data_IF_212121121511
#
_entry.id   IF_212121121511
#
_cell.length_a   1.000
_cell.length_b   1.000
_cell.length_c   1.000
_cell.angle_alpha   90.00
_cell.angle_beta   90.00
_cell.angle_gamma   90.00
#
_symmetry.space_group_name_H-M   'P 1'
#
loop_
_entity.id
_entity.type
_entity.pdbx_description
1 polymer ?
#
# COMPACT_ATOMS: atom_id res chain seq x y z
N UNK A 1 20.30 -15.47 3.78
CA UNK A 1 19.37 -15.03 2.86
C UNK A 1 18.58 -13.93 3.73
N UNK A 2 17.61 -14.37 4.65
CA UNK A 2 17.03 -13.72 5.86
C UNK A 2 17.61 -12.33 6.03
N UNK A 3 18.60 -12.53 6.89
CA UNK A 3 19.48 -11.33 7.57
C UNK A 3 19.97 -10.41 6.32
N UNK A 4 20.63 -10.65 5.24
CA UNK A 4 20.73 -9.79 4.22
C UNK A 4 19.30 -8.89 3.77
N UNK A 5 18.08 -9.55 3.34
CA UNK A 5 16.98 -9.07 3.52
C UNK A 5 16.41 -8.01 4.56
N UNK A 6 16.44 -8.37 5.93
CA UNK A 6 16.21 -7.73 6.90
C UNK A 6 16.96 -6.50 6.78
N UNK A 7 18.57 -6.48 6.55
CA UNK A 7 19.51 -5.34 6.04
C UNK A 7 18.99 -4.61 5.32
N UNK A 8 18.60 -4.97 4.27
CA UNK A 8 18.01 -4.11 3.27
C UNK A 8 17.15 -3.43 3.13
N UNK A 9 15.69 -3.75 3.99
CA UNK A 9 14.50 -3.36 4.46
C UNK A 9 15.24 -2.19 5.27
N UNK A 10 15.87 -2.11 6.45
CA UNK A 10 16.69 -1.15 7.38
C UNK A 10 17.37 -0.22 6.72
N UNK A 11 18.12 -0.50 6.01
CA UNK A 11 18.46 0.66 4.99
C UNK A 11 17.55 1.30 4.23
N UNK A 12 16.29 0.66 3.61
CA UNK A 12 15.42 1.69 2.70
C UNK A 12 14.49 2.35 3.80
N UNK A 13 14.39 1.58 5.10
CA UNK A 13 13.52 2.45 5.99
C UNK A 13 14.36 3.29 6.77
N UNK A 14 15.64 3.56 6.62
CA UNK A 14 16.72 4.63 7.53
C UNK A 14 16.50 5.96 6.27
N UNK A 15 16.88 5.86 5.36
CA UNK A 15 17.00 6.33 3.92
C UNK A 15 15.67 7.24 4.06
N UNK A 16 14.64 6.68 3.97
CA UNK A 16 13.21 6.63 4.01
C UNK A 16 12.80 7.86 5.27
N UNK A 17 13.31 7.82 5.96
CA UNK A 17 12.83 8.38 7.20
C UNK A 17 14.05 10.02 7.15
N UNK A 18 14.87 9.70 7.03
CA UNK A 18 16.01 10.52 6.94
C UNK A 18 15.75 11.97 5.73
N UNK A 19 15.16 11.17 4.75
CA UNK A 19 14.24 11.96 3.50
C UNK A 19 13.04 12.83 3.82
N UNK A 20 12.45 12.36 4.21
CA UNK A 20 11.15 12.79 4.64
C UNK A 20 10.21 12.91 6.17
N UNK A 21 10.75 12.06 7.02
CA UNK A 21 10.42 12.52 8.26
C UNK A 21 10.59 14.12 8.78
N UNK A 22 9.55 14.89 8.98
CA UNK A 22 9.51 16.04 9.77
C UNK A 22 10.18 16.28 10.89
N UNK A 23 11.12 17.96 11.03
CA UNK A 23 11.42 17.85 12.55
C UNK A 23 10.35 18.65 13.51
N UNK A 24 9.17 18.69 12.50
CA UNK A 24 7.95 19.00 13.51
C UNK A 24 6.96 18.86 13.26
N UNK A 25 6.64 17.14 12.92
CA UNK A 25 5.81 16.21 12.54
C UNK A 25 4.67 16.21 13.43
N UNK A 26 3.35 16.26 13.45
CA UNK A 26 2.16 16.74 13.93
C UNK A 26 1.48 15.31 13.53
N UNK A 27 0.88 14.78 12.67
CA UNK A 27 0.53 13.38 12.38
C UNK A 27 1.08 12.61 11.32
N UNK A 28 1.93 11.21 11.55
CA UNK A 28 2.55 10.77 10.45
C UNK A 28 1.31 9.12 10.63
N UNK A 29 1.50 9.23 9.64
CA UNK A 29 1.19 7.70 8.94
C UNK A 29 1.67 6.23 9.05
N UNK A 30 1.82 5.62 9.87
CA UNK A 30 2.49 4.02 9.97
C UNK A 30 1.85 3.38 9.49
N UNK A 31 2.56 2.89 8.37
CA UNK A 31 2.33 1.24 7.20
C UNK A 31 2.07 -0.09 8.49
N UNK A 32 1.89 -1.15 7.47
CA UNK A 32 1.55 -2.64 8.02
C UNK A 32 2.97 -3.14 7.21
N UNK A 33 3.31 -3.87 8.18
CA UNK A 33 4.08 -5.52 7.46
C UNK A 33 5.84 -4.79 8.33
N UNK A 34 6.50 -6.23 7.58
CA UNK A 34 8.10 -6.67 8.12
C UNK A 34 8.51 -5.10 7.82
N UNK A 35 8.73 -4.51 6.96
CA UNK A 35 9.60 -3.30 6.64
C UNK A 35 9.33 -2.07 7.49
N UNK A 36 7.75 -1.58 7.85
CA UNK A 36 7.94 -0.71 8.86
C UNK A 36 8.40 -0.73 10.31
N UNK A 37 8.75 -1.54 10.58
CA UNK A 37 9.49 -2.08 12.04
C UNK A 37 10.91 -0.99 11.30
N UNK A 38 11.67 -1.21 10.70
CA UNK A 38 12.53 -0.25 10.32
C UNK A 38 12.36 1.19 10.43
N UNK A 39 11.56 1.70 9.82
CA UNK A 39 11.12 3.10 9.87
C UNK A 39 10.83 3.98 11.48
N UNK A 40 9.59 2.81 12.03
CA UNK A 40 9.92 3.47 13.49
C UNK A 40 10.85 2.96 14.04
N UNK A 41 11.92 2.14 14.03
CA UNK A 41 13.25 2.25 14.29
C UNK A 41 13.72 3.59 13.90
N UNK A 42 13.92 4.14 12.88
CA UNK A 42 14.57 5.09 12.06
C UNK A 42 14.32 6.38 12.40
N UNK A 43 12.83 6.75 12.72
CA UNK A 43 12.18 7.64 13.49
C UNK A 43 12.44 7.98 14.89
N UNK A 44 12.97 6.04 15.85
CA UNK A 44 13.09 6.73 17.28
C UNK A 44 14.91 6.80 17.07
N UNK A 45 15.82 6.40 15.87
CA UNK A 45 16.76 6.86 15.65
C UNK A 45 17.14 8.37 15.49
N UNK A 46 16.56 8.85 15.06
CA UNK A 46 16.21 10.31 14.22
C UNK A 46 17.07 11.68 15.43
N UNK A 47 16.84 11.30 16.56
CA UNK A 47 17.01 12.64 17.74
C UNK A 47 15.70 13.48 17.31
N UNK A 48 14.74 13.37 16.19
CA UNK A 48 13.63 14.09 16.39
C UNK A 48 12.84 14.10 17.74
N UNK A 49 12.37 15.36 18.39
CA UNK A 49 11.30 15.06 19.53
C UNK A 49 9.99 14.85 19.51
N UNK A 50 9.42 13.66 19.22
CA UNK A 50 8.18 12.99 18.67
C UNK A 50 7.24 13.26 19.74
N UNK A 51 7.76 13.82 21.29
CA UNK A 51 6.43 13.95 22.29
C UNK A 51 4.98 14.80 21.59
N UNK A 52 4.91 14.89 20.89
CA UNK A 52 3.95 16.15 20.09
C UNK A 52 3.23 15.35 19.17
N UNK A 53 4.09 14.42 18.46
CA UNK A 53 3.67 13.53 17.28
C UNK A 53 2.81 12.95 17.12
N UNK A 54 1.52 12.46 16.67
CA UNK A 54 0.65 11.64 16.71
C UNK A 54 0.46 10.37 15.59
N UNK A 55 0.35 9.15 15.93
CA UNK A 55 1.32 8.37 14.97
C UNK A 55 -0.22 7.39 14.72
N UNK A 56 -0.81 7.77 13.38
CA UNK A 56 -1.89 6.87 12.65
C UNK A 56 -1.96 5.88 12.18
N UNK A 57 -2.31 4.27 12.46
CA UNK A 57 -1.23 3.10 12.58
C UNK A 57 -2.63 2.78 10.88
N UNK A 58 -2.15 2.07 10.61
CA UNK A 58 -3.06 1.03 9.53
C UNK A 58 -3.16 -0.24 9.57
N UNK A 59 -4.16 -0.58 10.75
CA UNK A 59 -3.96 -1.79 11.44
C UNK A 59 -3.96 -2.12 13.18
N UNK A 60 -4.01 -3.24 13.26
CA UNK A 60 -3.61 -3.74 14.75
C UNK A 60 -2.28 -4.14 15.00
N UNK A 61 -1.18 -4.61 13.96
CA UNK A 61 0.41 -5.07 14.25
C UNK A 61 0.74 -3.34 13.93
N UNK A 62 0.19 -2.40 13.60
CA UNK A 62 1.24 -1.19 13.11
C UNK A 62 0.83 -0.34 14.42
N UNK A 63 -0.42 -0.60 14.80
CA UNK A 63 -1.20 -0.20 16.63
C UNK A 63 -0.22 -0.44 17.50
N UNK A 64 0.38 -1.66 17.93
CA UNK A 64 1.20 -2.67 18.39
C UNK A 64 3.05 -1.91 18.48
N UNK A 65 2.90 -1.95 16.89
CA UNK A 65 4.20 -1.55 16.74
C UNK A 65 4.81 -0.41 17.33
N UNK A 66 4.19 0.64 16.89
CA UNK A 66 3.65 2.37 17.42
C UNK A 66 4.22 2.07 19.19
N UNK A 67 3.05 1.85 19.33
CA UNK A 67 2.89 1.55 21.53
C UNK A 67 4.14 0.95 21.58
N UNK A 68 5.01 -0.19 21.42
CA UNK A 68 5.81 -0.78 21.75
C UNK A 68 7.15 -0.03 21.69
N UNK A 69 7.26 1.08 20.72
CA UNK A 69 8.32 1.97 20.60
C UNK A 69 8.21 3.21 21.73
N UNK A 70 7.29 3.51 22.31
CA UNK A 70 6.74 4.28 23.26
C UNK A 70 6.57 5.68 22.41
N UNK A 71 5.78 5.59 21.11
CA UNK A 71 5.15 6.61 20.51
C UNK A 71 3.92 6.49 20.59
N UNK A 72 3.12 7.75 20.45
CA UNK A 72 1.73 7.60 20.27
C UNK A 72 1.10 8.04 19.84
N UNK A 73 0.40 6.30 19.47
CA UNK A 73 -1.09 6.27 18.40
C UNK A 73 -2.16 6.61 18.69
N UNK A 74 -2.93 7.47 17.48
CA UNK A 74 -4.15 8.04 17.50
C UNK A 74 -5.10 7.07 16.22
N UNK A 75 -6.33 6.98 16.47
CA UNK A 75 -6.78 6.10 15.62
C UNK A 75 -7.29 7.33 14.19
N UNK A 76 -7.58 6.41 13.65
CA UNK A 76 -8.09 7.39 12.40
C UNK A 76 -9.21 8.73 12.36
N UNK A 77 -10.28 7.60 13.13
CA UNK A 77 -11.41 8.00 13.24
C UNK A 77 -10.92 9.85 14.63
N UNK A 78 -10.44 9.56 15.32
CA UNK A 78 -10.09 10.30 16.39
C UNK A 78 -9.23 11.51 15.88
N UNK A 79 -8.63 11.76 14.03
CA UNK A 79 -7.95 12.83 14.06
C UNK A 79 -9.24 13.83 13.70
N UNK A 80 -8.63 15.37 13.71
CA UNK A 80 -9.70 16.15 14.00
C UNK A 80 -9.88 16.33 12.45
N UNK A 81 -11.00 16.99 12.53
CA UNK A 81 -11.44 17.29 10.80
C UNK A 81 -11.04 17.73 10.21
N UNK A 82 -10.45 18.01 8.89
CA UNK A 82 -9.40 19.02 7.72
C UNK A 82 -8.60 18.59 8.22
N UNK A 83 -7.79 17.43 8.82
CA UNK A 83 -6.25 17.61 9.59
C UNK A 83 -5.94 16.84 7.92
N UNK A 84 -4.77 17.14 7.52
CA UNK A 84 -3.60 16.49 6.74
C UNK A 84 -2.51 15.69 7.05
N UNK A 85 -2.01 14.77 7.50
CA UNK A 85 -0.89 14.07 7.75
C UNK A 85 0.18 14.30 6.85
N UNK A 86 1.21 14.55 7.76
CA UNK A 86 2.68 15.22 6.89
C UNK A 86 3.05 14.30 6.19
N UNK A 87 2.91 13.33 6.40
CA UNK A 87 3.89 11.99 5.93
C UNK A 87 3.36 10.81 6.35
N UNK A 88 3.05 9.65 5.60
CA UNK A 88 2.67 8.15 5.67
C UNK A 88 4.20 7.11 5.07
N UNK A 89 4.22 6.39 5.81
CA UNK A 89 4.60 5.67 5.45
C UNK A 89 4.70 4.25 5.54
N UNK A 90 4.44 3.45 4.47
CA UNK A 90 4.15 2.58 4.12
C UNK A 90 4.65 1.18 3.15
N UNK A 91 4.80 -0.29 3.12
CA UNK A 91 5.34 -1.24 2.77
C UNK A 91 4.63 -1.36 1.32
N UNK A 92 4.86 -2.58 0.55
CA UNK A 92 3.97 -3.03 -0.77
C UNK A 92 5.11 -4.73 -0.85
N UNK A 93 3.81 -5.31 -1.67
CA UNK A 93 3.91 -6.51 -2.39
C UNK A 93 4.63 -6.48 -3.64
N UNK A 94 4.63 -5.52 -3.92
CA UNK A 94 4.99 -4.96 -5.45
C UNK A 94 4.75 -3.41 -5.62
N UNK A 95 5.60 -3.31 -6.22
CA UNK A 95 6.02 -1.67 -7.36
C UNK A 95 6.45 -1.35 -8.25
N UNK A 96 6.15 -1.25 -9.26
CA UNK A 96 6.46 -0.64 -10.91
C UNK A 96 6.86 0.50 -11.05
N UNK A 97 7.37 0.55 -12.56
CA UNK A 97 7.79 1.70 -12.99
C UNK A 97 7.47 3.34 -13.08
N UNK A 98 5.96 3.22 -12.57
CA UNK A 98 4.98 4.40 -12.79
C UNK A 98 4.57 4.54 -11.09
N UNK A 99 5.23 4.08 -10.19
CA UNK A 99 5.00 4.02 -8.69
C UNK A 99 3.49 3.78 -8.34
N UNK A 100 2.74 2.46 -9.36
CA UNK A 100 1.78 1.61 -8.97
C UNK A 100 2.02 0.90 -7.84
N UNK A 101 1.50 0.13 -6.98
CA UNK A 101 1.53 -0.84 -6.04
C UNK A 101 0.47 -1.49 -5.99
N UNK A 102 1.22 -2.82 -5.63
CA UNK A 102 -0.19 -4.36 -5.35
C UNK A 102 0.52 -3.56 -3.61
N UNK A 103 -0.88 -3.83 -2.49
CA UNK A 103 -0.25 -4.23 -1.27
C UNK A 103 -2.11 -5.12 -0.63
N UNK A 104 -1.91 -5.38 0.41
CA UNK A 104 -2.83 -6.22 0.77
C UNK A 104 -2.20 -7.56 1.30
N UNK A 105 -1.23 -7.74 0.77
CA UNK A 105 -0.80 -9.05 0.72
C UNK A 105 -0.56 -9.80 2.79
N UNK A 106 -0.96 -8.26 3.86
CA UNK A 106 -1.47 -8.52 5.11
C UNK A 106 -2.36 -8.41 5.50
N UNK A 107 -3.64 -7.94 4.83
CA UNK A 107 -5.12 -8.38 4.94
C UNK A 107 -5.38 -6.65 5.45
N UNK A 108 -4.51 -5.69 5.45
CA UNK A 108 -4.64 -4.34 5.94
C UNK A 108 -5.06 -2.90 4.69
N UNK A 109 -5.08 -3.73 3.55
CA UNK A 109 -5.43 -2.51 2.21
C UNK A 109 -6.17 -1.53 2.55
N UNK A 110 -7.29 -1.67 3.13
CA UNK A 110 -8.32 -0.64 3.57
C UNK A 110 -7.62 0.79 4.57
N UNK A 111 -7.16 0.13 5.39
CA UNK A 111 -6.90 1.39 6.04
C UNK A 111 -5.82 1.65 5.82
N UNK A 112 -4.46 0.93 5.04
CA UNK A 112 -3.43 1.67 4.19
C UNK A 112 -4.08 2.30 3.33
N UNK A 113 -4.88 2.22 3.13
CA UNK A 113 -5.15 3.30 1.71
C UNK A 113 -5.64 4.25 1.89
N UNK A 114 -6.96 4.39 3.31
CA UNK A 114 -7.19 5.74 3.53
C UNK A 114 -6.16 6.78 4.75
N UNK A 115 -5.24 6.20 5.11
CA UNK A 115 -4.00 6.99 5.64
C UNK A 115 -3.46 7.08 4.81
N UNK A 116 -2.65 6.63 3.66
CA UNK A 116 -2.17 7.21 2.65
C UNK A 116 -3.22 8.86 1.86
N UNK A 117 -4.15 8.33 1.44
CA UNK A 117 -5.07 9.38 0.92
C UNK A 117 -5.65 10.35 1.81
N UNK A 118 -4.75 10.08 3.12
CA UNK A 118 -5.06 11.73 4.28
C UNK A 118 -3.54 12.18 4.12
N UNK A 119 -2.17 11.87 3.57
CA UNK A 119 -1.26 12.20 3.75
C UNK A 119 -0.74 13.50 2.71
N UNK A 120 0.34 14.54 2.58
CA UNK A 120 0.89 15.08 1.71
C UNK A 120 1.48 14.39 1.18
N UNK A 121 2.75 13.74 1.71
CA UNK A 121 3.60 12.70 1.41
C UNK A 121 3.34 11.04 1.47
N UNK A 122 2.94 10.08 0.53
CA UNK A 122 3.06 8.91 0.81
C UNK A 122 4.48 8.41 0.29
N UNK A 123 5.26 7.58 1.10
CA UNK A 123 6.43 7.34 0.87
C UNK A 123 6.68 5.86 1.00
N UNK A 124 6.93 4.74 0.09
CA UNK A 124 6.54 3.18 -0.22
C UNK A 124 8.13 3.08 0.14
N UNK A 125 8.54 2.06 1.22
CA UNK A 125 9.46 1.64 1.90
C UNK A 125 9.37 -0.19 1.13
N UNK A 126 10.22 -0.54 0.85
CA UNK A 126 10.92 -2.14 0.55
C UNK A 126 12.13 -2.59 0.85
N UNK A 127 12.15 -4.03 0.46
CA UNK A 127 13.43 -4.42 -0.33
C UNK A 127 13.70 -4.67 -2.05
N UNK A 128 14.61 -4.94 -2.65
CA UNK A 128 14.53 -4.90 -4.30
C UNK A 128 13.78 -5.92 -4.66
N UNK A 129 13.09 -7.02 -4.12
CA UNK A 129 12.14 -8.24 -4.56
C UNK A 129 10.83 -7.74 -5.05
N UNK A 130 10.43 -6.01 -4.62
CA UNK A 130 9.57 -5.73 -4.87
C UNK A 130 9.51 -4.71 -5.64
N UNK A 131 10.74 -4.32 -6.08
CA UNK A 131 11.17 -3.63 -7.34
C UNK A 131 10.72 -4.01 -8.75
N UNK A 132 9.90 -3.79 -9.12
CA UNK A 132 9.18 -4.82 -10.84
C UNK A 132 9.17 -3.18 -12.22
N UNK A 133 9.39 -3.54 -13.03
CA UNK A 133 8.70 -3.23 -14.20
C UNK A 133 7.53 -3.18 -14.06
N UNK A 134 6.55 -4.07 -13.67
CA UNK A 134 5.13 -4.02 -13.95
C UNK A 134 4.16 -4.65 -12.64
N UNK A 135 3.24 -4.75 -12.85
CA UNK A 135 2.85 -4.88 -11.95
C UNK A 135 1.96 -6.25 -12.51
N UNK A 136 1.83 -7.29 -11.32
CA UNK A 136 1.53 -8.79 -11.45
C UNK A 136 2.96 -9.59 -12.32
N UNK A 137 4.17 -9.16 -11.69
CA UNK A 137 5.53 -9.59 -12.72
C UNK A 137 5.73 -10.92 -11.80
N UNK A 138 5.91 -10.68 -10.58
CA UNK A 138 6.51 -11.41 -9.74
C UNK A 138 5.40 -11.45 -8.23
N UNK A 139 4.87 -10.56 -8.27
CA UNK A 139 3.17 -10.48 -7.31
C UNK A 139 2.28 -11.16 -7.81
N UNK A 140 0.99 -12.30 -7.91
CA UNK A 140 0.82 -13.13 -8.52
C UNK A 140 -1.22 -13.06 -8.30
N UNK A 141 -1.31 -11.49 -7.36
CA UNK A 141 -2.78 -11.61 -7.50
C UNK A 141 -3.14 -10.18 -6.88
N UNK A 142 -4.22 -10.04 -7.39
CA UNK A 142 -4.61 -8.55 -6.52
C UNK A 142 -5.41 -8.65 -5.50
N UNK A 143 -5.17 -8.47 -4.25
CA UNK A 143 -6.05 -8.59 -2.72
C UNK A 143 -6.96 -7.72 -2.85
N UNK A 144 -8.50 -8.50 -3.00
CA UNK A 144 -9.61 -7.05 -2.76
C UNK A 144 -10.53 -7.51 -1.35
N UNK A 145 -10.71 -6.84 -0.77
CA UNK A 145 -11.58 -6.62 0.67
C UNK A 145 -13.20 -6.58 0.27
N UNK A 146 -13.81 -7.17 0.72
CA UNK A 146 -15.21 -7.81 0.42
C UNK A 146 -15.87 -7.85 1.09
N UNK A 147 -17.41 -7.86 1.20
CA UNK A 147 -18.35 -7.67 2.17
C UNK A 147 -18.86 -8.98 2.60
N UNK A 148 -18.56 -9.92 3.32
CA UNK A 148 -18.87 -11.47 3.28
C UNK A 148 -20.11 -11.70 2.47
N UNK A 149 -20.75 -11.21 3.10
CA UNK A 149 -22.63 -11.61 2.26
C UNK A 149 -22.39 -10.92 0.13
N UNK A 150 -21.31 -10.86 -0.16
CA UNK A 150 -21.14 -10.69 -1.16
C UNK A 150 -20.00 -11.34 -2.18
N UNK A 151 -19.41 -11.60 -1.34
CA UNK A 151 -18.24 -12.30 -1.57
C UNK A 151 -18.30 -13.72 -2.59
N UNK A 152 -19.15 -14.09 -2.75
CA UNK A 152 -19.80 -15.62 -4.09
C UNK A 152 -19.90 -14.23 -5.42
N UNK A 153 -20.64 -13.42 -5.03
CA UNK A 153 -21.18 -12.52 -6.04
C UNK A 153 -20.05 -11.87 -6.97
N UNK A 154 -18.80 -10.98 -5.82
CA UNK A 154 -17.66 -10.52 -6.11
C UNK A 154 -16.93 -11.74 -7.32
N UNK A 155 -16.71 -13.18 -6.43
CA UNK A 155 -15.84 -13.81 -7.68
C UNK A 155 -16.58 -14.03 -9.06
N UNK A 156 -17.82 -14.27 -9.20
CA UNK A 156 -18.22 -14.03 -10.37
C UNK A 156 -18.05 -12.82 -10.82
N UNK A 157 -18.10 -11.52 -10.39
CA UNK A 157 -17.75 -10.29 -11.40
C UNK A 157 -16.15 -10.55 -12.31
N UNK A 158 -15.80 -11.25 -10.95
CA UNK A 158 -14.37 -11.12 -10.85
C UNK A 158 -13.73 -12.01 -12.47
N UNK A 159 -14.20 -13.19 -12.05
CA UNK A 159 -14.13 -14.18 -13.51
C UNK A 159 -14.66 -13.29 -14.95
N UNK A 160 -16.12 -12.55 -14.80
CA UNK A 160 -16.47 -12.36 -16.06
C UNK A 160 -15.52 -10.90 -16.40
N UNK A 161 -14.75 -10.32 -15.67
CA UNK A 161 -13.60 -9.50 -15.95
C UNK A 161 -12.29 -9.66 -16.66
N UNK A 162 -12.04 -11.15 -16.73
CA UNK A 162 -10.90 -11.97 -16.30
C UNK A 162 -10.26 -12.15 -15.69
N UNK A 163 -10.21 -12.60 -14.25
CA UNK A 163 -9.32 -12.82 -13.32
C UNK A 163 -9.42 -14.48 -13.88
N UNK A 164 -8.29 -15.06 -13.27
CA UNK A 164 -7.66 -16.05 -13.39
C UNK A 164 -8.09 -17.12 -12.01
N UNK A 165 -9.11 -17.76 -11.78
CA UNK A 165 -9.55 -18.54 -10.63
C UNK A 165 -9.17 -17.81 -8.93
N UNK A 166 -10.17 -16.75 -8.66
CA UNK A 166 -9.97 -15.64 -7.96
C UNK A 166 -10.16 -16.41 -6.59
N UNK A 167 -10.11 -16.07 -5.60
CA UNK A 167 -10.52 -17.15 -4.21
C UNK A 167 -10.31 -16.01 -3.17
N UNK A 168 -11.58 -17.24 -1.94
CA UNK A 168 -11.61 -16.16 -1.12
C UNK A 168 -10.23 -16.79 -0.28
N UNK A 169 -9.11 -15.82 0.53
CA UNK A 169 -7.94 -15.87 1.47
C UNK A 169 -8.55 -16.91 2.20
N UNK A 170 -8.06 -17.88 2.62
CA UNK A 170 -8.21 -18.83 4.23
C UNK A 170 -7.21 -18.36 5.27
N UNK A 171 -8.08 -18.02 6.51
CA UNK A 171 -7.07 -18.14 7.15
C UNK A 171 -5.92 -19.02 7.83
N UNK A 172 -4.90 -18.76 8.30
CA UNK A 172 -3.40 -19.88 8.61
C UNK A 172 -4.27 -20.97 9.34
N UNK A 173 -5.24 -21.21 10.14
CA UNK A 173 -5.78 -21.92 10.68
C UNK A 173 -7.28 -22.31 10.42
N UNK A 174 -7.12 -23.08 9.13
CA UNK A 174 -8.48 -23.76 8.41
C UNK A 174 -9.95 -23.73 9.47
N UNK A 175 -9.77 -23.91 10.52
CA UNK A 175 -11.35 -24.22 11.52
C UNK A 175 -11.25 -22.25 11.47
N UNK A 176 -10.83 -21.32 11.47
CA UNK A 176 -11.87 -20.23 11.09
C UNK A 176 -12.28 -19.58 10.28
N UNK A 177 -11.75 -20.52 9.24
CA UNK A 177 -13.01 -20.34 7.70
C UNK A 177 -11.51 -18.99 6.95
N UNK A 178 -12.95 -18.27 6.32
CA UNK A 178 -12.03 -17.41 5.38
C UNK A 178 -11.70 -15.85 6.56
N UNK A 179 -10.44 -15.74 6.01
CA UNK A 179 -9.56 -14.48 6.48
C UNK A 179 -10.70 -13.26 6.91
N UNK A 180 -10.30 -12.68 8.10
CA UNK A 180 -11.89 -11.42 8.47
C UNK A 180 -10.31 -10.58 8.45
N UNK A 181 -10.24 -9.29 7.51
CA UNK A 181 -9.73 -7.73 7.97
C UNK A 181 -9.92 -7.32 9.55
N UNK A 182 -9.25 -5.97 9.68
CA UNK A 182 -9.23 -6.06 10.95
C UNK A 182 -11.41 -4.70 10.95
N UNK A 183 -11.31 -5.01 9.54
CA UNK A 183 -12.42 -3.84 9.49
C UNK A 183 -13.79 -5.33 9.50
N UNK A 184 -13.46 -6.31 9.69
CA UNK A 184 -14.69 -7.90 9.53
C UNK A 184 -14.81 -8.07 8.16
N UNK A 185 -14.02 -7.51 7.21
CA UNK A 185 -14.54 -7.99 5.63
C UNK A 185 -13.91 -9.31 5.56
N UNK A 186 -14.02 -9.74 4.58
CA UNK A 186 -12.85 -11.09 3.59
C UNK A 186 -12.27 -10.30 2.74
N UNK A 187 -10.98 -11.22 2.44
CA UNK A 187 -9.73 -11.17 1.38
C UNK A 187 -10.70 -11.83 -0.20
N UNK A 188 -10.54 -11.45 -0.90
CA UNK A 188 -10.34 -12.21 -2.49
C UNK A 188 -9.07 -11.77 -2.84
N UNK A 189 -8.65 -13.02 -3.32
CA UNK A 189 -7.15 -13.10 -3.89
C UNK A 189 -7.53 -13.27 -5.51
N UNK A 190 -7.22 -12.22 -6.37
CA UNK A 190 -7.79 -12.20 -7.62
C UNK A 190 -6.66 -12.22 -8.63
N UNK A 191 -6.04 -13.17 -9.23
CA UNK A 191 -5.03 -13.61 -10.06
C UNK A 191 -5.19 -12.15 -11.61
N UNK A 192 -4.60 -11.91 -12.30
CA UNK A 192 -4.83 -11.48 -13.70
C UNK A 192 -4.01 -11.92 -14.57
N UNK A 193 -3.80 -11.16 -15.77
CA UNK A 193 -2.64 -10.83 -16.84
C UNK A 193 -1.82 -9.89 -15.95
N UNK A 194 -0.52 -9.90 -16.08
CA UNK A 194 0.89 -8.63 -16.01
C UNK A 194 -0.17 -8.08 -16.43
N UNK A 195 0.08 -6.54 -16.23
CA UNK A 195 -0.51 -5.29 -15.92
C UNK A 195 0.10 -4.26 -17.20
N UNK A 196 -0.67 -3.61 -17.92
CA UNK A 196 -0.04 -2.87 -18.65
C UNK A 196 0.37 -1.41 -17.82
N UNK A 197 1.25 -0.63 -18.34
CA UNK A 197 1.44 0.74 -17.99
C UNK A 197 0.76 1.77 -18.74
N UNK A 198 0.90 2.92 -18.35
CA UNK A 198 0.44 4.25 -18.80
C UNK A 198 1.51 4.23 -20.44
N UNK A 199 2.22 3.64 -20.31
CA UNK A 199 3.40 4.02 -21.21
C UNK A 199 2.81 2.92 -22.54
N UNK A 200 2.16 1.99 -21.97
CA UNK A 200 1.79 0.43 -23.00
C UNK A 200 0.61 1.49 -24.18
N UNK A 201 0.05 1.88 -22.92
CA UNK A 201 -1.76 2.68 -24.01
C UNK A 201 -1.40 3.90 -24.46
N UNK A 202 -0.42 4.43 -24.06
CA UNK A 202 -0.07 5.52 -24.86
C UNK A 202 1.31 5.24 -26.40
N UNK A 203 1.02 3.45 -25.94
CA UNK A 203 2.15 3.05 -27.46
C UNK A 203 0.84 2.12 -28.26
N UNK A 204 0.09 2.39 -28.01
CA UNK A 204 -1.45 1.66 -28.68
C UNK A 204 -2.16 0.37 -28.32
N UNK A 205 -1.47 0.16 -26.77
CA UNK A 205 -2.08 -1.08 -26.69
C UNK A 205 -3.61 -0.94 -26.23
N UNK A 206 -4.53 -1.56 -26.59
CA UNK A 206 -5.84 -1.92 -25.11
C UNK A 206 -5.50 -2.45 -24.02
N UNK A 207 -5.41 -1.47 -22.89
CA UNK A 207 -5.87 -1.92 -21.90
C UNK A 207 -7.38 -1.72 -21.29
N UNK A 208 -8.29 -1.75 -21.86
CA UNK A 208 -9.74 -1.37 -21.26
C UNK A 208 -10.52 -2.47 -20.66
N UNK A 209 -9.43 -3.75 -20.63
CA UNK A 209 -10.40 -5.11 -20.10
C UNK A 209 -10.63 -6.00 -21.50
N UNK A 210 -10.30 -5.73 -22.51
CA UNK A 210 -10.56 -6.63 -23.70
C UNK A 210 -9.80 -7.86 -23.65
N UNK A 211 -9.90 -9.11 -23.49
CA UNK A 211 -9.34 -9.74 -23.40
C UNK A 211 -8.70 -10.33 -22.36
N UNK A 212 -8.89 -9.51 -21.27
CA UNK A 212 -8.36 -9.70 -19.93
C UNK A 212 -7.25 -8.87 -19.80
N UNK A 213 -6.83 -8.26 -20.65
CA UNK A 213 -5.71 -7.19 -20.87
C UNK A 213 -6.26 -5.96 -20.25
N UNK A 214 -5.02 -5.45 -18.96
CA UNK A 214 -5.56 -4.56 -18.18
C UNK A 214 -4.45 -3.14 -17.95
N UNK A 215 -5.03 -2.36 -18.06
CA UNK A 215 -3.85 -1.14 -17.65
C UNK A 215 -4.31 -1.04 -16.37
N UNK A 216 -3.66 -0.35 -15.17
CA UNK A 216 -3.16 -0.83 -13.79
C UNK A 216 -5.00 0.05 -13.22
N UNK A 217 -4.78 0.98 -13.51
CA UNK A 217 -5.67 2.23 -13.13
C UNK A 217 -7.29 1.59 -13.24
N UNK A 218 -7.47 1.29 -14.71
CA UNK A 218 -8.23 0.56 -15.14
C UNK A 218 -8.78 -0.32 -14.57
N UNK A 219 -8.35 -1.20 -14.30
CA UNK A 219 -8.05 -2.82 -13.82
C UNK A 219 -8.61 -2.06 -12.46
N UNK A 220 -8.15 -1.28 -11.44
CA UNK A 220 -8.62 -0.97 -10.06
C UNK A 220 -9.86 -0.51 -9.98
N UNK A 221 -9.98 0.49 -10.99
CA UNK A 221 -11.50 1.11 -11.05
C UNK A 221 -12.84 0.19 -11.27
N UNK A 222 -12.26 -0.92 -12.10
CA UNK A 222 -13.36 -1.86 -12.74
C UNK A 222 -13.82 -2.66 -11.61
N UNK A 223 -12.78 -3.27 -10.77
CA UNK A 223 -12.99 -3.95 -9.72
C UNK A 223 -13.43 -3.12 -8.71
N UNK A 224 -13.29 -2.14 -8.46
CA UNK A 224 -13.95 -0.93 -7.51
C UNK A 224 -15.43 -0.81 -7.29
N UNK A 225 -15.37 -0.33 -8.44
CA UNK A 225 -17.21 -0.71 -8.81
C UNK A 225 -18.29 -1.79 -9.06
N UNK A 226 -17.61 -2.70 -8.50
CA UNK A 226 -18.38 -3.93 -8.40
C UNK A 226 -19.08 -3.91 -7.02
N UNK A 227 -20.33 -4.02 -6.89
CA UNK A 227 -21.33 -4.24 -5.31
C UNK A 227 -20.76 -4.89 -4.65
N UNK A 228 -20.39 -4.65 -3.48
CA UNK A 228 -19.61 -5.70 -2.47
C UNK A 228 -18.42 -5.55 -2.06
N UNK A 229 -17.39 -4.67 -2.97
CA UNK A 229 -16.06 -4.16 -3.03
C UNK A 229 -15.94 -3.59 -2.30
N UNK A 230 -15.09 -3.46 -0.94
CA UNK A 230 -14.96 -2.45 -0.11
C UNK A 230 -13.53 -1.92 -0.53
N UNK A 231 -12.27 -2.24 -1.02
CA UNK A 231 -12.17 -1.84 -1.43
C UNK A 231 -10.51 -2.74 -2.63
N UNK A 232 -9.75 -2.57 -3.31
CA UNK A 232 -8.81 -2.58 -4.28
C UNK A 232 -6.94 -2.62 -3.24
N UNK A 233 -6.24 -4.06 -3.82
CA UNK A 233 -4.86 -3.38 -3.10
C UNK A 233 -4.12 -3.14 -4.26
N UNK A 234 -5.04 -2.31 -5.33
CA UNK A 234 -4.17 -1.53 -6.18
C UNK A 234 -3.76 0.04 -6.06
N UNK A 235 -2.81 0.40 -5.58
CA UNK A 235 -2.59 1.82 -5.05
C UNK A 235 -2.25 2.42 -6.57
N UNK A 236 -2.74 3.39 -6.92
CA UNK A 236 -2.56 4.07 -8.34
C UNK A 236 -3.37 5.15 -8.74
N UNK A 237 -2.74 6.05 -9.32
CA UNK A 237 -3.71 7.42 -9.22
C UNK A 237 -2.87 8.50 -9.06
N UNK A 238 -3.38 9.56 -8.59
CA UNK A 238 -2.55 10.58 -7.83
C UNK A 238 -1.51 10.48 -7.04
N UNK A 239 -0.38 11.23 -6.90
CA UNK A 239 0.44 11.43 -5.45
C UNK A 239 -0.39 12.61 -4.95
N UNK A 240 0.34 12.93 -3.78
CA UNK A 240 -0.58 13.79 -2.71
C UNK A 240 -0.26 15.26 -3.21
N UNK A 241 0.73 15.76 -3.50
CA UNK A 241 1.37 17.10 -4.41
C UNK A 241 0.39 16.97 -5.44
N UNK A 242 0.20 16.13 -6.29
CA UNK A 242 -0.72 16.07 -7.86
C UNK A 242 -2.09 16.03 -7.27
N UNK A 243 -2.80 15.71 -6.14
CA UNK A 243 -4.30 15.65 -5.64
C UNK A 243 -4.46 17.19 -5.01
N UNK A 244 -3.33 17.54 -4.39
CA UNK A 244 -3.25 18.88 -4.03
C UNK A 244 -3.50 20.20 -4.45
N UNK A 245 -2.63 20.25 -6.05
CA UNK A 245 -2.82 21.00 -6.74
C UNK A 245 -3.86 20.86 -7.55
N UNK A 246 -4.91 20.16 -7.26
CA UNK A 246 -6.58 19.62 -7.54
C UNK A 246 -7.34 20.40 -7.01
N UNK A 247 -7.13 20.94 -5.51
CA UNK A 247 -7.86 20.98 -4.51
C UNK A 247 -8.48 19.98 -3.56
N UNK A 248 -7.55 18.39 -3.82
CA UNK A 248 -7.91 17.74 -3.16
C UNK A 248 -6.88 17.46 -1.78
N UNK A 249 -6.82 16.09 -1.47
CA UNK A 249 -6.20 16.11 0.35
C UNK A 249 -5.36 14.26 -0.71
N UNK A 250 -4.49 13.89 -0.40
CA UNK A 250 -4.17 12.44 -0.39
C UNK A 250 -3.42 12.18 -1.77
N UNK A 251 -2.15 11.23 -1.47
CA UNK A 251 -1.98 10.35 -2.87
C UNK A 251 -2.55 9.06 -2.63
N UNK A 252 -2.96 8.90 -3.60
CA UNK A 252 -3.21 7.33 -4.08
C UNK A 252 -2.67 6.63 -4.80
N UNK A 253 -1.03 7.26 -4.97
CA UNK A 253 0.03 6.62 -4.78
C UNK A 253 1.40 7.22 -4.61
N UNK A 254 2.45 6.31 -4.00
CA UNK A 254 3.65 7.38 -3.25
C UNK A 254 4.35 8.60 -4.28
N UNK A 255 4.77 9.18 -3.61
CA UNK A 255 5.44 10.24 -4.13
C UNK A 255 7.13 9.83 -4.26
N UNK A 256 7.67 8.54 -3.99
CA UNK A 256 8.90 7.92 -3.87
C UNK A 256 9.05 6.83 -3.27
N UNK A 257 9.66 5.80 -3.87
CA UNK A 257 9.81 4.16 -3.15
C UNK A 257 11.55 4.47 -3.16
N UNK A 258 11.62 3.34 -1.64
CA UNK A 258 12.88 3.74 -1.32
C UNK A 258 13.18 1.47 -1.21
N UNK A 259 13.97 1.46 -1.97
CA UNK A 259 14.24 -0.01 -1.88
C UNK A 259 15.79 -0.30 -1.61
N UNK A 260 15.97 -1.34 -0.29
CA UNK A 260 17.02 -1.75 0.22
C UNK A 260 17.73 -2.68 -0.95
N UNK A 261 18.44 -2.52 -1.39
CA UNK A 261 19.80 -3.72 -2.29
C UNK A 261 20.13 -4.69 -1.32
N UNK A 262 20.89 -5.87 -2.32
CA UNK A 262 21.37 -6.97 -1.19
C UNK A 262 22.76 -6.76 -0.36
N UNK A 263 23.53 -5.55 -1.42
CA UNK A 263 24.88 -4.66 -1.48
C UNK A 263 24.56 -4.04 -0.20
N UNK A 264 23.49 -3.13 0.50
CA UNK A 264 23.01 -2.33 1.57
C UNK A 264 23.17 -1.12 1.01
N UNK A 265 23.07 -0.81 -0.14
CA UNK A 265 23.10 0.56 -0.94
C UNK A 265 21.07 0.38 -0.88
N UNK A 266 20.60 1.52 -0.98
CA UNK A 266 19.04 1.99 -1.15
C UNK A 266 19.14 3.20 -3.22
N UNK A 267 18.27 2.08 -3.69
CA UNK A 267 17.55 2.45 -4.81
C UNK A 267 16.61 3.33 -4.46
N UNK A 268 16.20 4.38 -5.30
CA UNK A 268 15.16 5.13 -5.08
C UNK A 268 14.63 5.77 -6.30
N UNK A 269 13.38 5.18 -6.15
CA UNK A 269 12.07 5.62 -7.43
C UNK A 269 11.51 7.16 -6.67
N UNK A 270 11.36 8.08 -8.03
CA UNK A 270 10.75 9.20 -7.29
C UNK A 270 9.31 9.69 -8.30
N UNK A 271 8.51 9.84 -8.28
CA UNK A 271 7.29 10.71 -8.68
C UNK A 271 7.54 11.66 -9.82
N UNK A 272 7.59 11.49 -11.09
CA UNK A 272 7.59 12.81 -12.07
C UNK A 272 6.79 14.01 -11.26
N UNK A 273 7.40 15.34 -11.09
CA UNK A 273 6.75 16.21 -10.70
C UNK A 273 5.28 16.63 -11.72
#
# INVERSE_FOLDING_TARGET
MASVIEAAKRAAGKAAVDNHYPKDAKFVGIGSGSTIVYVVEAIKESGVDTSATKYVPTGFQSKQLIVSAGLTAVEFDAIPEGTVLDVAFDGADEVDDDLNLIKGGGACLFQEKIVALQAKEFICVADSRKLQSRLLSNWKYIPIEVAPIAAHRVLTALREIGSIEPAIRLSSDVKQGPLKTDQAFFIIDAPFQTLLTQADVAAGKDGSGKGGVWEVHALSQAIKQIPGVLDVGIFSGLTGPQAQALGGVGGQKPIAAYFGMPDGSVSVRKATA
#
